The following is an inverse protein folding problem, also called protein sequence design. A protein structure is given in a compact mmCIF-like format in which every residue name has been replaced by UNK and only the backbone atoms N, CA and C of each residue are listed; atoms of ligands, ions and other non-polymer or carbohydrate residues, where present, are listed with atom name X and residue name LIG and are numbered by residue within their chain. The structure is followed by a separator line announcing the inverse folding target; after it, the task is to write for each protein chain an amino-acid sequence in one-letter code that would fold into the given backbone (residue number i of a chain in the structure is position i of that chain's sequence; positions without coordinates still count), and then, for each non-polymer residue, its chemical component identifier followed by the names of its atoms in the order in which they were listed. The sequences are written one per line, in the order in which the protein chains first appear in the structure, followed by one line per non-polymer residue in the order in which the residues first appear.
data_IF_534478302136
#
_entry.id   IF_534478302136
#
_cell.length_a   1.000
_cell.length_b   1.000
_cell.length_c   1.000
_cell.angle_alpha   90.00
_cell.angle_beta   90.00
_cell.angle_gamma   90.00
#
_symmetry.space_group_name_H-M   'P 1'
#
loop_
_entity.id
_entity.type
_entity.pdbx_description
1 polymer ?
#
# COMPACT_ATOMS: atom_id res chain seq x y z
N UNK A 1 15.95 24.22 12.21
CA UNK A 1 15.20 23.02 12.07
C UNK A 1 16.50 22.01 12.06
N UNK A 2 16.32 20.96 13.40
CA UNK A 2 16.96 19.86 14.22
C UNK A 2 16.30 18.67 12.69
N UNK A 3 17.38 18.17 12.02
CA UNK A 3 16.91 17.01 10.87
C UNK A 3 16.05 16.14 12.14
N UNK A 4 14.55 15.89 11.58
CA UNK A 4 13.69 15.74 11.51
C UNK A 4 13.31 13.95 11.98
N UNK A 5 14.34 13.39 11.01
CA UNK A 5 14.97 12.44 10.90
C UNK A 5 16.21 11.74 12.38
N UNK A 6 16.21 12.82 13.03
CA UNK A 6 17.45 12.64 13.85
C UNK A 6 15.70 12.09 15.33
N UNK A 7 15.02 12.45 15.29
CA UNK A 7 13.72 12.05 15.97
C UNK A 7 13.48 10.84 16.10
N UNK A 8 13.30 9.99 14.63
CA UNK A 8 13.22 8.99 14.36
C UNK A 8 14.46 7.93 15.07
N UNK A 9 16.10 8.33 15.03
CA UNK A 9 16.76 7.72 15.89
C UNK A 9 17.00 7.34 16.95
N UNK A 10 15.60 7.93 17.90
CA UNK A 10 15.75 7.16 19.42
C UNK A 10 15.18 6.32 19.44
N UNK A 11 16.05 5.47 19.82
CA UNK A 11 15.97 3.72 19.90
C UNK A 11 14.80 3.42 21.29
N UNK A 12 13.84 3.69 20.90
CA UNK A 12 12.47 3.24 21.87
C UNK A 12 11.57 2.53 21.03
N UNK A 13 11.95 0.94 21.49
CA UNK A 13 11.14 0.12 20.83
C UNK A 13 9.74 -0.14 20.65
N UNK A 14 9.14 1.19 21.99
CA UNK A 14 7.71 0.77 22.63
C UNK A 14 7.31 2.23 21.40
N UNK A 15 8.25 2.88 21.01
CA UNK A 15 7.60 3.59 19.71
C UNK A 15 7.43 3.47 18.71
N UNK A 16 7.96 2.52 18.06
CA UNK A 16 7.58 1.80 16.96
C UNK A 16 6.56 2.44 15.78
N UNK A 17 5.06 3.00 16.74
CA UNK A 17 4.31 3.83 16.08
C UNK A 17 3.95 4.89 16.57
N UNK A 18 4.92 6.13 16.79
CA UNK A 18 4.57 7.28 17.14
C UNK A 18 3.79 8.24 16.21
N UNK A 19 2.69 8.24 16.64
CA UNK A 19 1.87 9.26 15.90
C UNK A 19 2.21 10.40 15.54
N UNK A 20 2.32 10.87 16.47
CA UNK A 20 2.99 12.07 17.15
C UNK A 20 4.46 12.60 16.23
N UNK A 21 5.49 12.19 16.11
CA UNK A 21 6.08 11.75 15.08
C UNK A 21 6.04 12.40 13.34
N UNK A 22 4.80 11.77 13.13
CA UNK A 22 4.52 11.28 11.63
C UNK A 22 3.78 13.11 11.61
N UNK A 23 3.05 13.04 12.14
CA UNK A 23 2.32 14.50 12.70
C UNK A 23 3.16 15.64 12.64
N UNK A 24 4.01 15.89 13.60
CA UNK A 24 5.19 16.85 13.46
C UNK A 24 5.78 16.88 12.34
N UNK A 25 6.34 15.83 11.81
CA UNK A 25 6.71 15.87 10.33
C UNK A 25 5.60 16.49 8.99
N UNK A 26 4.64 15.90 9.07
CA UNK A 26 3.63 16.46 8.01
C UNK A 26 3.65 18.36 8.54
N UNK A 27 3.03 18.52 9.69
CA UNK A 27 3.26 19.93 9.80
C UNK A 27 4.39 20.77 9.61
N UNK A 28 5.34 20.28 9.81
CA UNK A 28 6.84 21.06 9.70
C UNK A 28 7.06 21.02 7.96
N UNK A 29 7.06 19.67 7.40
CA UNK A 29 6.91 19.87 5.50
C UNK A 29 6.22 21.00 5.51
N UNK A 30 4.66 20.66 5.90
CA UNK A 30 3.15 21.73 5.25
C UNK A 30 4.14 23.69 5.65
N UNK A 31 4.29 23.96 6.69
CA UNK A 31 5.10 25.47 7.23
C UNK A 31 5.86 25.45 6.41
N UNK A 32 6.72 25.03 6.25
CA UNK A 32 7.87 25.21 5.28
C UNK A 32 7.83 25.50 3.57
N UNK A 33 7.14 24.43 3.58
CA UNK A 33 6.28 24.27 2.31
C UNK A 33 5.76 26.23 1.72
N UNK A 34 4.54 25.99 3.10
CA UNK A 34 4.09 27.17 2.42
C UNK A 34 4.85 28.63 2.54
N UNK A 35 5.94 28.41 3.77
CA UNK A 35 6.67 29.85 3.55
C UNK A 35 7.96 30.24 2.36
N UNK A 36 8.03 29.24 1.78
CA UNK A 36 8.80 29.02 0.36
C UNK A 36 8.13 28.63 -0.94
N UNK A 37 7.08 28.68 -0.47
CA UNK A 37 5.78 28.69 -1.47
C UNK A 37 5.84 27.52 -2.69
N UNK A 38 6.67 26.58 -2.56
CA UNK A 38 6.46 25.10 -3.03
C UNK A 38 5.80 24.17 -2.55
N UNK A 39 5.32 22.81 -3.31
CA UNK A 39 4.81 21.71 -2.69
C UNK A 39 5.46 20.75 -1.63
N UNK A 40 4.93 20.02 -1.09
CA UNK A 40 5.78 19.43 -0.12
C UNK A 40 6.56 18.31 -0.72
N UNK A 41 6.30 18.06 -2.12
CA UNK A 41 6.99 17.02 -2.55
C UNK A 41 8.61 17.75 -3.10
N UNK A 42 8.79 18.84 -3.55
CA UNK A 42 9.73 19.18 -3.57
C UNK A 42 10.76 19.25 -2.62
N UNK A 43 10.14 19.64 -1.17
CA UNK A 43 10.93 19.54 -0.33
C UNK A 43 11.53 18.39 -0.17
N UNK A 44 10.94 17.14 -0.55
CA UNK A 44 11.30 15.61 -0.40
C UNK A 44 12.17 15.37 -1.36
N UNK A 45 12.76 16.27 -2.22
CA UNK A 45 13.96 15.61 -3.47
C UNK A 45 13.03 15.81 -4.44
N UNK A 46 11.81 16.38 -4.59
CA UNK A 46 11.32 16.60 -6.21
C UNK A 46 10.43 15.39 -6.57
N UNK A 47 9.09 15.69 -7.59
CA UNK A 47 8.31 14.93 -7.68
C UNK A 47 9.24 14.10 -9.19
N UNK A 48 8.49 12.82 -8.88
CA UNK A 48 8.86 12.26 -10.70
C UNK A 48 7.96 11.71 -11.52
N UNK A 49 6.53 12.59 -10.26
CA UNK A 49 5.43 12.05 -11.46
C UNK A 49 4.81 13.44 -10.76
N UNK A 50 3.21 13.66 -11.49
CA UNK A 50 2.54 14.55 -11.24
C UNK A 50 1.19 13.65 -10.42
N UNK A 51 1.40 12.69 -10.77
CA UNK A 51 -0.31 11.53 -10.50
C UNK A 51 0.30 10.10 -9.69
N UNK A 52 -0.44 10.04 -8.46
CA UNK A 52 -0.03 8.73 -8.17
C UNK A 52 -1.36 7.70 -8.15
N UNK A 53 -1.00 6.54 -8.54
CA UNK A 53 -2.01 5.45 -8.82
C UNK A 53 -2.05 5.31 -7.47
N UNK A 54 -3.77 4.84 -7.57
CA UNK A 54 -4.11 4.51 -6.41
C UNK A 54 -5.74 3.37 -6.71
N UNK A 55 -5.59 2.20 -5.69
CA UNK A 55 -6.11 0.95 -6.32
C UNK A 55 -7.77 1.34 -5.00
N UNK A 56 -9.25 0.78 -5.65
CA UNK A 56 -10.24 1.06 -4.76
C UNK A 56 -9.92 -0.15 -3.55
N UNK A 57 -10.59 0.01 -2.36
CA UNK A 57 -10.43 -0.62 -1.02
C UNK A 57 -11.95 -1.17 -1.06
N UNK A 58 -11.76 -2.52 -0.39
CA UNK A 58 -13.18 -3.25 0.08
C UNK A 58 -12.52 -4.04 1.46
N UNK A 59 -13.52 -3.80 2.07
CA UNK A 59 -13.24 -5.17 3.00
C UNK A 59 -14.15 -6.12 2.90
N UNK A 60 -13.93 -7.57 3.38
CA UNK A 60 -15.06 -8.70 3.53
C UNK A 60 -15.77 -8.77 3.30
N UNK A 61 -16.13 -9.12 2.48
CA UNK A 61 -17.93 -9.32 2.15
C UNK A 61 -18.18 -10.12 1.03
N UNK A 62 -19.27 -10.66 0.98
CA UNK A 62 -19.80 -11.50 -0.66
C UNK A 62 -19.47 -11.79 -1.37
N UNK A 63 -18.79 -12.30 -2.78
CA UNK A 63 -19.08 -11.89 -3.53
C UNK A 63 -19.96 -11.41 -4.62
N UNK A 64 -20.70 -11.39 -4.47
CA UNK A 64 -21.77 -10.69 -5.04
C UNK A 64 -21.79 -8.90 -5.18
N UNK A 65 -21.94 -9.08 -3.48
CA UNK A 65 -21.42 -7.30 -2.96
C UNK A 65 -19.90 -7.24 -3.65
N UNK A 66 -18.86 -7.94 -3.48
CA UNK A 66 -17.68 -7.59 -4.30
C UNK A 66 -17.80 -7.07 -5.23
N UNK A 67 -18.32 -8.39 -6.40
CA UNK A 67 -18.39 -7.88 -7.94
C UNK A 67 -19.17 -6.74 -7.81
N UNK A 68 -20.18 -6.10 -7.34
CA UNK A 68 -21.28 -5.01 -6.96
C UNK A 68 -19.81 -3.47 -6.91
N UNK A 69 -19.35 -3.88 -6.10
CA UNK A 69 -18.27 -2.85 -5.39
C UNK A 69 -16.85 -2.61 -6.33
N UNK A 70 -16.59 -3.44 -6.96
CA UNK A 70 -15.71 -3.68 -8.39
C UNK A 70 -16.37 -2.91 -9.46
N UNK A 71 -17.21 -3.12 -9.52
CA UNK A 71 -18.06 -2.22 -10.98
C UNK A 71 -18.25 -1.18 -10.62
N UNK A 72 -18.85 -0.44 -9.37
CA UNK A 72 -18.60 0.71 -8.95
C UNK A 72 -17.34 1.20 -8.93
N UNK A 73 -16.63 0.84 -8.45
CA UNK A 73 -15.09 0.98 -8.27
C UNK A 73 -14.84 1.68 -9.72
N UNK A 74 -14.58 0.43 -10.80
CA UNK A 74 -14.37 0.78 -12.06
C UNK A 74 -15.51 1.74 -12.99
N UNK A 75 -16.53 2.12 -12.92
CA UNK A 75 -17.00 3.45 -13.03
C UNK A 75 -17.21 4.63 -12.60
N UNK A 76 -16.20 4.26 -11.38
CA UNK A 76 -15.47 5.68 -11.15
C UNK A 76 -14.09 6.36 -11.51
N UNK A 77 -13.84 5.49 -12.79
CA UNK A 77 -12.66 5.04 -13.56
C UNK A 77 -11.15 4.27 -12.36
N UNK A 78 -11.32 3.61 -11.15
CA UNK A 78 -10.81 2.92 -11.06
C UNK A 78 -9.96 1.64 -11.84
N UNK A 79 -8.80 1.60 -11.88
CA UNK A 79 -8.55 0.14 -12.40
C UNK A 79 -8.12 -1.21 -11.52
N UNK A 80 -8.31 -1.14 -10.53
CA UNK A 80 -8.32 -2.15 -9.74
C UNK A 80 -8.85 -1.82 -7.76
N UNK A 81 -9.02 -2.93 -7.84
CA UNK A 81 -9.40 -2.80 -6.09
C UNK A 81 -8.01 -3.83 -4.88
N UNK A 82 -8.48 -3.37 -4.14
CA UNK A 82 -7.92 -3.63 -2.90
C UNK A 82 -8.89 -4.52 -1.92
N UNK A 83 -8.97 -6.19 -1.74
CA UNK A 83 -9.77 -6.74 -0.80
C UNK A 83 -9.25 -7.61 0.57
N UNK A 84 -9.94 -7.14 1.69
CA UNK A 84 -9.68 -8.03 2.45
C UNK A 84 -10.50 -9.23 2.86
N UNK A 85 -9.69 -10.71 2.78
CA UNK A 85 -9.81 -12.01 3.35
C UNK A 85 -9.33 -12.49 4.53
N UNK A 86 -9.50 -13.78 4.57
CA UNK A 86 -9.30 -14.46 5.58
C UNK A 86 -9.45 -16.24 5.22
N UNK A 87 -9.00 -16.91 5.91
CA UNK A 87 -8.86 -18.17 5.55
C UNK A 87 -9.96 -18.85 4.74
N UNK A 88 -10.94 -18.56 5.62
CA UNK A 88 -12.43 -19.25 5.69
C UNK A 88 -13.19 -18.62 4.37
N UNK A 89 -12.92 -17.36 3.19
CA UNK A 89 -13.55 -17.04 2.56
C UNK A 89 -13.35 -17.43 1.51
N UNK A 90 -14.97 -17.70 0.36
CA UNK A 90 -14.84 -17.64 -0.79
C UNK A 90 -14.49 -17.31 -1.86
N UNK A 91 -12.75 -17.74 -2.15
CA UNK A 91 -11.73 -16.95 -2.86
C UNK A 91 -11.80 -16.61 -4.31
N UNK A 92 -11.96 -17.92 -4.27
CA UNK A 92 -12.20 -18.33 -6.34
C UNK A 92 -13.71 -17.73 -6.43
N UNK A 93 -14.78 -17.45 -5.77
CA UNK A 93 -15.69 -17.24 -6.24
C UNK A 93 -15.89 -15.70 -5.88
N UNK A 94 -15.17 -15.18 -5.13
CA UNK A 94 -14.72 -13.78 -4.66
C UNK A 94 -13.64 -13.08 -6.03
N UNK A 95 -12.82 -13.71 -6.49
CA UNK A 95 -12.14 -13.32 -7.24
C UNK A 95 -12.92 -13.30 -8.94
N UNK A 96 -13.38 -14.46 -8.99
CA UNK A 96 -14.10 -14.22 -10.07
C UNK A 96 -15.51 -13.42 -10.41
N UNK A 97 -16.08 -13.01 -9.62
CA UNK A 97 -17.33 -12.20 -9.26
C UNK A 97 -17.11 -10.66 -9.63
N UNK A 98 -14.97 -10.74 -9.06
CA UNK A 98 -14.42 -8.88 -9.52
C UNK A 98 -14.14 -9.68 -11.30
N UNK A 99 -13.75 -10.24 -12.03
CA UNK A 99 -13.46 -10.33 -13.14
C UNK A 99 -14.62 -10.44 -14.12
N UNK A 100 -15.86 -11.13 -13.71
CA UNK A 100 -17.05 -10.79 -14.18
C UNK A 100 -17.56 -9.89 -14.58
N UNK A 101 -17.26 -8.75 -13.48
CA UNK A 101 -17.93 -7.54 -13.30
C UNK A 101 -17.31 -6.71 -14.09
N UNK A 102 -16.07 -6.49 -14.15
CA UNK A 102 -15.01 -5.85 -14.66
C UNK A 102 -13.72 -5.96 -15.58
N UNK A 103 -13.63 -7.29 -15.77
CA UNK A 103 -13.03 -8.02 -16.94
C UNK A 103 -11.73 -8.16 -16.32
N UNK A 104 -10.99 -9.37 -17.39
CA UNK A 104 -9.74 -9.36 -16.82
C UNK A 104 -8.25 -8.43 -16.48
N UNK A 105 -8.24 -6.94 -17.24
CA UNK A 105 -7.37 -6.28 -16.71
C UNK A 105 -7.87 -5.31 -15.50
N UNK A 106 -9.11 -5.47 -14.35
CA UNK A 106 -9.11 -4.98 -13.36
C UNK A 106 -8.00 -5.46 -12.38
N UNK A 107 -7.33 -4.86 -11.89
CA UNK A 107 -6.32 -4.92 -10.86
C UNK A 107 -7.11 -5.95 -9.58
N UNK A 108 -6.72 -6.82 -9.23
CA UNK A 108 -7.01 -7.58 -7.70
C UNK A 108 -6.21 -7.54 -7.34
N UNK A 109 -6.03 -6.72 -6.01
CA UNK A 109 -5.24 -7.27 -4.64
C UNK A 109 -5.53 -8.03 -3.40
N UNK A 110 -4.97 -9.01 -3.25
CA UNK A 110 -5.75 -9.86 -1.90
C UNK A 110 -4.75 -9.65 -0.42
N UNK A 111 -5.49 -8.93 0.33
CA UNK A 111 -4.82 -8.89 1.62
C UNK A 111 -6.05 -9.57 2.75
N UNK A 112 -4.96 -10.59 2.93
CA UNK A 112 -5.29 -11.47 4.57
C UNK A 112 -5.07 -10.81 5.44
N UNK A 113 -3.90 -10.00 5.75
CA UNK A 113 -3.40 -9.48 7.02
C UNK A 113 -3.24 -10.30 7.65
N UNK A 114 -2.14 -11.58 7.42
CA UNK A 114 -1.60 -12.63 8.27
C UNK A 114 -2.62 -13.68 9.05
N UNK A 115 -3.85 -13.59 7.54
CA UNK A 115 -4.83 -15.25 8.13
C UNK A 115 -5.09 -16.20 7.43
N UNK A 116 -4.17 -16.11 6.80
CA UNK A 116 -3.84 -17.28 6.09
C UNK A 116 -3.40 -18.24 6.98
N UNK A 117 -2.57 -17.90 8.26
CA UNK A 117 -1.90 -18.88 9.00
C UNK A 117 -0.75 -19.29 8.56
N UNK A 118 -0.61 -20.65 7.59
CA UNK A 118 0.35 -21.18 7.13
C UNK A 118 0.78 -21.09 5.72
N UNK A 119 1.85 -21.88 5.72
CA UNK A 119 2.62 -21.11 4.26
C UNK A 119 1.92 -22.72 3.82
N UNK A 120 1.24 -23.73 4.41
CA UNK A 120 0.42 -24.88 3.29
C UNK A 120 -0.87 -24.56 3.08
N UNK A 121 -1.42 -23.26 4.00
CA UNK A 121 -2.64 -22.36 3.24
C UNK A 121 -2.92 -21.63 2.99
N UNK A 122 -1.78 -20.81 2.46
CA UNK A 122 -1.48 -20.16 1.36
C UNK A 122 -1.06 -20.81 0.43
N UNK A 123 -0.49 -21.79 0.23
CA UNK A 123 -0.42 -22.30 -1.26
C UNK A 123 -1.58 -22.82 -1.46
N UNK A 124 -2.38 -23.58 -0.62
CA UNK A 124 -3.64 -24.36 -1.25
C UNK A 124 -4.44 -23.33 -1.72
N UNK A 125 -4.90 -22.22 -1.41
CA UNK A 125 -5.43 -20.71 -1.48
C UNK A 125 -4.84 -20.78 -2.68
N UNK A 126 -3.70 -20.03 -3.20
CA UNK A 126 -3.13 -19.80 -4.21
C UNK A 126 -3.41 -20.60 -5.45
N UNK A 127 -3.64 -22.26 -5.37
CA UNK A 127 -3.60 -23.15 -5.97
C UNK A 127 -5.03 -22.91 -6.24
N UNK A 128 -6.04 -22.97 -5.64
CA UNK A 128 -7.14 -22.66 -6.09
C UNK A 128 -7.52 -21.71 -6.77
N UNK A 129 -6.75 -20.22 -6.78
CA UNK A 129 -7.00 -19.21 -7.91
C UNK A 129 -5.99 -19.32 -9.14
N UNK A 130 -5.34 -20.59 -9.08
CA UNK A 130 -4.70 -20.51 -10.76
C UNK A 130 -5.66 -20.57 -11.76
N UNK A 131 -4.51 -19.52 -12.65
CA UNK A 131 -5.55 -19.05 -13.75
C UNK A 131 -6.39 -17.95 -13.91
N UNK A 132 -6.19 -17.33 -12.31
CA UNK A 132 -7.06 -16.18 -12.55
C UNK A 132 -6.07 -15.08 -12.22
N UNK A 133 -6.16 -13.73 -12.65
CA UNK A 133 -4.72 -12.70 -12.71
C UNK A 133 -4.47 -12.37 -11.37
N UNK A 134 -4.72 -12.67 -10.39
CA UNK A 134 -4.32 -11.79 -9.24
C UNK A 134 -3.41 -11.09 -9.23
N UNK A 135 -3.12 -9.82 -9.10
CA UNK A 135 -1.86 -9.11 -8.70
C UNK A 135 -0.67 -9.09 -7.60
N UNK A 136 -1.43 -9.31 -6.25
CA UNK A 136 -0.76 -9.24 -5.48
C UNK A 136 -1.61 -10.45 -4.46
N UNK A 137 -0.63 -11.48 -3.83
CA UNK A 137 -1.19 -11.44 -2.38
C UNK A 137 -0.17 -10.77 -1.29
N UNK A 138 -0.90 -10.15 -0.16
CA UNK A 138 0.11 -9.48 0.62
C UNK A 138 -0.04 -9.98 2.19
N UNK A 139 0.74 -10.34 2.31
CA UNK A 139 1.29 -10.68 3.94
C UNK A 139 0.23 -11.65 4.46
N UNK A 140 0.26 -12.36 3.51
CA UNK A 140 -0.45 -14.18 3.88
C UNK A 140 -0.24 -14.65 5.17
N UNK A 141 0.91 -14.61 5.71
CA UNK A 141 0.90 -15.37 7.51
C UNK A 141 1.85 -14.39 7.90
N UNK A 142 1.91 -14.46 9.38
CA UNK A 142 3.06 -13.76 10.01
C UNK A 142 4.16 -13.53 9.72
N UNK A 143 4.77 -12.80 10.29
CA UNK A 143 6.19 -12.02 9.92
C UNK A 143 7.58 -12.25 10.57
N UNK A 144 7.22 -13.29 11.17
CA UNK A 144 8.25 -14.01 12.82
C UNK A 144 9.80 -14.96 11.83
N UNK A 145 9.20 -15.32 10.68
CA UNK A 145 9.98 -15.89 10.11
C UNK A 145 9.65 -15.37 8.50
N UNK A 146 11.38 -14.74 7.85
CA UNK A 146 10.73 -14.88 6.55
C UNK A 146 11.32 -16.02 5.62
N UNK A 147 12.16 -16.56 6.12
CA UNK A 147 12.58 -18.03 5.38
C UNK A 147 10.90 -18.34 4.90
N UNK A 148 9.84 -18.65 5.33
CA UNK A 148 8.30 -19.08 4.86
C UNK A 148 7.92 -18.33 3.90
N UNK A 149 7.81 -16.93 4.41
CA UNK A 149 7.75 -15.65 3.21
C UNK A 149 8.73 -16.54 1.39
N UNK A 150 9.93 -17.01 1.84
CA UNK A 150 10.63 -17.40 0.60
C UNK A 150 10.28 -18.42 0.17
N UNK A 151 9.57 -18.94 1.24
CA UNK A 151 9.07 -20.82 0.26
C UNK A 151 7.99 -20.27 0.00
N UNK A 152 6.89 -19.59 0.36
CA UNK A 152 5.87 -19.06 -0.25
C UNK A 152 6.18 -18.86 -1.69
N UNK A 153 6.90 -17.44 -1.62
CA UNK A 153 8.04 -16.61 -3.07
C UNK A 153 7.64 -17.81 -4.20
N UNK A 154 8.86 -18.96 -3.95
CA UNK A 154 9.05 -20.09 -4.79
C UNK A 154 8.39 -20.93 -5.24
N UNK A 155 7.08 -21.11 -4.52
CA UNK A 155 6.21 -21.56 -4.37
C UNK A 155 4.99 -21.64 -4.73
N UNK A 156 4.53 -20.24 -5.79
CA UNK A 156 3.28 -19.66 -6.00
C UNK A 156 3.84 -18.87 -6.86
N UNK A 157 2.74 -18.76 -7.89
CA UNK A 157 2.89 -18.04 -9.49
C UNK A 157 2.33 -16.52 -9.05
N UNK A 158 1.54 -16.43 -7.89
CA UNK A 158 1.10 -15.19 -7.56
C UNK A 158 2.16 -14.18 -6.84
N UNK A 159 2.32 -13.22 -7.46
CA UNK A 159 3.22 -11.92 -6.85
C UNK A 159 3.04 -11.66 -5.35
N UNK A 160 4.04 -11.78 -4.49
CA UNK A 160 3.72 -11.97 -3.16
C UNK A 160 4.57 -10.15 -2.71
N UNK A 161 3.32 -9.96 -2.18
CA UNK A 161 3.66 -8.62 -1.32
C UNK A 161 3.92 -8.53 0.22
N UNK A 162 5.48 -8.04 1.03
CA UNK A 162 5.13 -7.79 2.04
C UNK A 162 5.00 -6.84 2.46
N UNK A 163 4.26 -6.26 3.48
CA UNK A 163 4.13 -4.83 3.94
C UNK A 163 5.05 -4.98 5.37
N UNK A 164 5.87 -3.66 5.32
CA UNK A 164 6.90 -2.80 6.02
C UNK A 164 7.04 -1.62 6.17
N UNK A 165 7.75 -1.22 7.16
CA UNK A 165 7.31 0.05 8.08
C UNK A 165 9.00 0.72 8.47
N UNK A 166 9.73 -0.72 8.90
CA UNK A 166 11.17 -0.11 9.09
C UNK A 166 12.28 -0.41 8.12
N UNK A 167 13.38 0.47 7.99
CA UNK A 167 14.23 0.22 7.35
C UNK A 167 15.06 -0.96 7.17
N UNK A 168 15.12 -1.34 8.67
CA UNK A 168 15.88 -3.00 8.92
C UNK A 168 15.29 -4.44 8.53
N UNK A 169 13.82 -3.98 8.76
CA UNK A 169 12.98 -5.05 7.98
C UNK A 169 13.09 -5.32 6.51
N UNK A 170 12.59 -3.98 5.79
CA UNK A 170 13.32 -3.56 4.22
C UNK A 170 14.22 -4.36 3.64
N UNK A 171 15.48 -3.91 4.60
CA UNK A 171 16.99 -4.35 4.68
C UNK A 171 16.84 -6.15 4.60
N UNK A 172 16.13 -6.57 5.61
CA UNK A 172 16.18 -8.09 5.78
C UNK A 172 15.17 -9.19 4.22
N UNK A 173 14.23 -8.28 4.44
CA UNK A 173 13.38 -9.20 3.19
C UNK A 173 13.72 -9.30 2.55
N UNK A 174 14.78 -7.61 1.51
CA UNK A 174 15.49 -7.77 0.34
C UNK A 174 16.71 -8.89 0.21
N UNK A 175 17.78 -9.00 1.99
CA UNK A 175 18.31 -9.87 1.78
C UNK A 175 18.13 -11.49 1.70
N UNK A 176 17.08 -11.53 1.84
CA UNK A 176 16.92 -13.11 1.84
C UNK A 176 15.60 -13.48 0.23
N UNK A 177 15.11 -12.12 -0.05
CA UNK A 177 14.38 -12.15 -1.25
C UNK A 177 13.17 -12.83 -0.65
N UNK A 178 12.67 -12.55 0.50
CA UNK A 178 11.08 -12.79 0.70
C UNK A 178 9.95 -12.13 -0.03
N UNK A 179 9.64 -11.24 -0.81
CA UNK A 179 8.60 -11.01 -1.51
C UNK A 179 9.59 -10.26 -3.20
N UNK A 180 8.47 -10.11 -4.06
CA UNK A 180 8.00 -9.72 -5.04
C UNK A 180 8.24 -7.93 -5.17
N UNK A 181 7.47 -7.54 -4.23
CA UNK A 181 6.76 -6.11 -3.97
C UNK A 181 6.77 -5.86 -2.49
N UNK A 182 6.65 -4.55 -1.99
CA UNK A 182 6.30 -3.93 -1.07
C UNK A 182 5.49 -3.24 -0.71
N UNK A 183 4.36 -3.60 -0.03
CA UNK A 183 3.50 -2.09 0.92
C UNK A 183 4.47 -1.74 1.74
N UNK A 184 4.87 -0.55 1.53
CA UNK A 184 5.58 0.75 2.34
C UNK A 184 4.86 1.37 3.06
N UNK A 185 5.38 1.27 4.34
CA UNK A 185 4.46 2.33 5.23
C UNK A 185 5.42 3.39 6.04
N UNK A 186 5.20 4.13 7.32
CA UNK A 186 5.86 4.93 8.37
C UNK A 186 5.90 6.51 7.59
N UNK A 187 6.89 7.51 8.40
CA UNK A 187 6.56 9.08 8.24
C UNK A 187 6.94 9.02 6.63
N UNK A 188 6.85 9.94 5.97
CA UNK A 188 7.10 10.80 4.47
C UNK A 188 8.70 10.51 4.63
N UNK A 189 9.45 10.57 5.04
CA UNK A 189 10.96 10.17 5.29
C UNK A 189 11.30 8.73 5.40
N UNK A 190 10.64 8.48 5.91
CA UNK A 190 10.50 7.14 6.86
C UNK A 190 10.52 6.19 4.94
N UNK A 191 9.28 6.33 4.44
CA UNK A 191 9.02 5.52 3.13
C UNK A 191 9.77 6.14 2.23
N UNK A 192 10.20 7.43 1.86
CA UNK A 192 11.69 7.52 1.02
C UNK A 192 12.82 6.79 1.35
N UNK A 193 13.06 6.80 2.18
CA UNK A 193 14.37 6.06 2.73
C UNK A 193 13.89 4.51 2.53
N UNK A 194 13.05 3.84 2.61
CA UNK A 194 12.35 2.56 1.89
C UNK A 194 11.94 2.39 0.77
N UNK A 195 11.82 3.32 0.80
CA UNK A 195 11.51 3.41 -1.09
C UNK A 195 12.46 3.66 -1.95
N UNK A 196 13.89 4.26 -1.58
CA UNK A 196 15.24 3.79 -2.47
C UNK A 196 16.03 2.96 -2.04
N UNK A 197 15.56 2.22 -0.79
CA UNK A 197 16.04 1.10 -0.48
C UNK A 197 15.21 -0.24 -1.67
N UNK A 198 14.05 0.01 -2.04
CA UNK A 198 13.56 -0.74 -2.95
C UNK A 198 13.88 -0.81 -4.33
N UNK A 199 13.93 0.44 -4.68
CA UNK A 199 14.54 1.06 -6.00
C UNK A 199 15.75 0.18 -6.25
N UNK A 200 16.86 0.11 -5.22
CA UNK A 200 18.46 0.02 -5.36
C UNK A 200 18.08 -1.60 -5.72
N UNK A 201 16.63 -2.46 -5.13
CA UNK A 201 16.78 -3.90 -5.18
C UNK A 201 15.99 -4.39 -5.96
N UNK A 202 15.38 -3.49 -7.16
CA UNK A 202 14.64 -3.91 -8.32
C UNK A 202 13.19 -4.69 -7.83
N UNK A 203 12.47 -3.67 -6.64
CA UNK A 203 11.59 -4.12 -6.32
C UNK A 203 10.42 -2.80 -6.32
N UNK A 204 9.49 -3.32 -6.83
CA UNK A 204 7.83 -1.99 -6.84
C UNK A 204 7.55 -1.72 -5.59
N UNK A 205 7.10 -1.11 -5.14
CA UNK A 205 6.23 -0.94 -3.96
C UNK A 205 4.77 0.37 -3.89
N UNK A 206 4.20 0.11 -3.35
CA UNK A 206 2.77 0.83 -3.39
C UNK A 206 2.92 1.80 -1.62
N UNK A 207 2.28 2.83 -1.55
CA UNK A 207 1.74 3.51 -0.05
C UNK A 207 0.87 2.72 0.48
N UNK A 208 1.11 1.66 1.97
CA UNK A 208 -0.21 1.27 2.48
C UNK A 208 -0.64 2.76 3.32
N UNK A 209 -1.77 2.09 3.52
CA UNK A 209 -2.94 3.08 4.70
C UNK A 209 -3.28 2.74 6.12
N UNK A 210 -3.80 3.33 6.80
CA UNK A 210 -4.77 2.91 7.74
C UNK A 210 -5.93 3.27 7.05
N UNK A 211 -6.26 4.16 5.95
CA UNK A 211 -7.47 4.30 5.75
C UNK A 211 -8.06 5.82 6.48
N UNK A 212 -6.79 6.59 6.39
CA UNK A 212 -6.48 7.92 6.87
C UNK A 212 -7.24 8.94 6.20
N UNK A 213 -7.30 10.12 7.16
CA UNK A 213 -8.08 11.31 6.82
C UNK A 213 -7.13 12.19 6.09
N UNK A 214 -7.73 13.13 4.95
CA UNK A 214 -6.64 14.10 3.90
C UNK A 214 -5.87 14.31 4.05
N UNK A 215 -5.27 14.98 5.69
CA UNK A 215 -4.16 15.31 5.74
C UNK A 215 -3.02 14.14 5.44
N UNK A 216 -3.35 12.96 6.07
CA UNK A 216 -2.38 12.03 5.93
C UNK A 216 -2.49 11.48 4.02
N UNK A 217 -3.33 11.27 3.38
CA UNK A 217 -3.65 10.94 2.59
C UNK A 217 -2.67 12.01 1.44
N UNK A 218 -2.78 13.40 1.44
CA UNK A 218 -2.05 14.51 1.10
C UNK A 218 -0.35 14.39 1.20
N UNK A 219 -0.19 13.92 2.04
CA UNK A 219 1.18 13.57 2.97
C UNK A 219 1.67 12.37 1.85
N UNK A 220 0.91 11.49 1.73
CA UNK A 220 1.29 10.26 1.11
C UNK A 220 1.49 10.33 -0.35
N UNK A 221 0.38 11.59 -0.94
CA UNK A 221 0.19 11.39 -1.99
C UNK A 221 1.89 12.28 -2.69
N UNK A 222 2.34 13.36 -1.32
CA UNK A 222 3.72 14.01 -2.19
C UNK A 222 4.56 13.48 -1.72
N UNK A 223 4.67 12.14 -0.80
CA UNK A 223 5.98 11.24 -0.74
C UNK A 223 5.21 10.13 -1.77
N UNK A 224 4.73 9.63 -2.24
CA UNK A 224 5.00 8.40 -3.43
C UNK A 224 4.73 9.23 -4.68
N UNK A 225 4.58 10.69 -4.96
CA UNK A 225 5.67 11.15 -6.36
C UNK A 225 6.77 11.42 -5.94
N UNK A 226 7.90 11.02 -5.21
CA UNK A 226 9.34 11.18 -4.91
C UNK A 226 9.93 9.87 -5.49
N UNK A 227 9.14 8.90 -4.67
CA UNK A 227 9.53 7.48 -4.69
C UNK A 227 9.37 6.83 -6.26
N UNK A 228 10.22 6.87 -7.14
CA UNK A 228 9.78 6.03 -8.71
C UNK A 228 9.54 4.82 -8.30
N UNK A 229 9.77 3.47 -8.10
CA UNK A 229 9.38 2.66 -8.00
C UNK A 229 7.89 2.28 -7.19
N UNK A 230 7.09 3.41 -6.49
CA UNK A 230 6.05 4.00 -6.43
C UNK A 230 4.97 3.22 -7.41
N UNK A 231 4.83 2.70 -8.33
CA UNK A 231 4.08 2.43 -9.69
C UNK A 231 2.93 1.51 -9.49
N UNK A 232 2.28 0.76 -8.27
CA UNK A 232 1.24 0.21 -8.04
C UNK A 232 0.10 0.80 -7.24
N UNK A 233 -1.18 1.18 -7.44
CA UNK A 233 -1.97 1.28 -7.09
C UNK A 233 -2.19 1.57 -4.98
N UNK A 234 -1.73 2.70 -4.91
CA UNK A 234 -1.65 3.07 -3.01
C UNK A 234 -2.92 3.08 -2.66
N UNK A 235 -2.73 3.10 -1.01
CA UNK A 235 -4.12 2.71 -0.26
C UNK A 235 -4.93 4.45 -0.09
N UNK A 236 -4.65 5.44 -0.75
CA UNK A 236 -4.45 6.52 -0.71
C UNK A 236 -6.10 6.77 -1.64
N UNK A 237 -7.12 6.10 -0.75
CA UNK A 237 -8.63 6.28 -0.91
C UNK A 237 -9.77 6.54 -0.11
N UNK A 238 -9.25 6.78 1.52
CA UNK A 238 -10.09 7.60 2.31
C UNK A 238 -10.78 8.33 2.13
N UNK A 239 -10.39 9.16 0.89
CA UNK A 239 -12.09 10.28 0.65
C UNK A 239 -13.16 9.17 -0.02
N UNK A 240 -12.89 7.67 -0.59
CA UNK A 240 -14.44 7.18 -0.97
C UNK A 240 -14.65 6.38 0.03
N UNK A 241 -14.23 6.71 1.46
CA UNK A 241 -14.58 5.53 2.49
C UNK A 241 -15.39 6.34 3.70
N UNK A 242 -15.24 7.55 3.65
CA UNK A 242 -15.34 8.05 5.33
C UNK A 242 -16.57 9.42 4.53
N UNK A 243 -17.52 9.80 5.64
CA UNK A 243 -18.35 11.03 5.24
C UNK A 243 -18.27 12.84 5.34
N UNK A 244 -16.84 12.42 6.00
CA UNK A 244 -15.85 13.53 6.45
C UNK A 244 -14.74 13.78 6.58
N UNK A 245 -13.99 14.85 6.50
CA UNK A 245 -13.13 15.47 6.50
C UNK A 245 -12.27 16.48 7.47
N UNK A 246 -10.84 16.33 7.27
CA UNK A 246 -10.27 17.49 8.24
C UNK A 246 -9.46 18.31 7.43
N UNK A 247 -9.68 18.09 6.15
CA UNK A 247 -9.35 19.36 5.01
C UNK A 247 -10.44 20.35 4.37
N UNK A 248 -10.34 21.16 3.73
CA UNK A 248 -11.18 21.95 3.25
C UNK A 248 -11.90 21.98 2.24
N UNK A 249 -10.62 21.16 1.43
CA UNK A 249 -10.28 20.89 -0.23
C UNK A 249 -10.13 19.45 -0.09
N UNK A 250 -11.09 18.40 -0.73
CA UNK A 250 -11.06 17.01 -1.08
C UNK A 250 -9.83 17.18 -1.82
N UNK A 251 -9.22 16.34 -1.58
CA UNK A 251 -7.86 15.57 -2.95
C UNK A 251 -8.69 15.50 -4.02
N UNK A 252 -7.99 15.93 -5.67
CA UNK A 252 -8.33 15.59 -6.84
C UNK A 252 -8.10 14.47 -7.15
N UNK A 253 -8.81 13.38 -7.26
CA UNK A 253 -9.07 12.01 -7.90
C UNK A 253 -9.40 12.33 -9.21
N UNK A 254 -8.73 11.51 -10.47
CA UNK A 254 -8.96 11.19 -11.91
C UNK A 254 -8.99 9.97 -12.07
N UNK A 255 -9.81 9.19 -12.00
CA UNK A 255 -9.74 7.73 -12.42
C UNK A 255 -9.17 7.26 -10.96
N UNK A 256 -7.95 6.36 -11.17
CA UNK A 256 -7.65 5.49 -11.03
C UNK A 256 -6.26 6.55 -10.41
N UNK A 257 -5.89 7.47 -9.96
CA UNK A 257 -5.02 8.36 -9.51
C UNK A 257 -5.41 9.86 -8.65
N UNK A 258 -4.63 10.10 -7.84
CA UNK A 258 -4.43 11.39 -7.17
C UNK A 258 -3.52 12.35 -7.94
N UNK A 259 -3.78 13.39 -7.66
CA UNK A 259 -3.19 14.42 -8.08
C UNK A 259 -2.26 15.17 -7.04
N UNK A 260 -0.92 15.17 -7.23
CA UNK A 260 -0.10 15.40 -6.49
C UNK A 260 -0.01 17.03 -6.46
#
# INVERSE_FOLDING_TARGET
VRDVGAVEAVPVRSIAHNPSIHAFEVALADIVGQAFGVPVCQLLGGAVRDRVLVHYWSGRCSPKDLGQRAKDAQTRGFTGIKIKCALDDPHVERARAVYEACGPEFRLTMDPNMRFETVEDTLRIAESLQGLPIEVFEDPIPKDNLADYVRIREAMDIPLGLHLEHPEDVLAAIAVGAADIFNLRGTMSGFIKTGYMAEIAGIRVWRGSGLDLGILDASYTHACAVVKVCTLGSDIVGNFLREDDLIAEPLVYEGSSVQV
#
